data_IF_731588648422
#
_entry.id   IF_731588648422
#
_cell.length_a   1.000
_cell.length_b   1.000
_cell.length_c   1.000
_cell.angle_alpha   90.00
_cell.angle_beta   90.00
_cell.angle_gamma   90.00
#
_symmetry.space_group_name_H-M   'P 1'
#
loop_
_entity.id
_entity.type
_entity.pdbx_description
1 polymer ?
#
# COMPACT_ATOMS: atom_id res chain seq x y z
N UNK A 1 39.62 1.18 -23.12
CA UNK A 1 38.40 0.18 -22.55
C UNK A 1 37.42 1.00 -22.20
N UNK A 2 36.27 1.46 -23.00
CA UNK A 2 35.05 2.29 -22.89
C UNK A 2 34.60 0.70 -22.06
N UNK A 3 33.87 0.83 -21.02
CA UNK A 3 32.78 -0.13 -20.40
C UNK A 3 31.66 0.88 -20.52
N UNK A 4 31.10 0.74 -21.83
CA UNK A 4 29.49 1.30 -21.69
C UNK A 4 28.48 0.21 -20.92
N UNK A 5 28.36 0.56 -19.61
CA UNK A 5 27.17 0.38 -18.42
C UNK A 5 25.98 0.05 -19.71
N UNK A 6 25.56 -1.44 -19.56
CA UNK A 6 23.95 -1.60 -20.82
C UNK A 6 23.42 -0.54 -20.13
N UNK A 7 22.40 -0.22 -20.63
CA UNK A 7 21.16 0.67 -20.58
C UNK A 7 19.82 -0.27 -20.14
N UNK A 8 20.12 0.17 -18.65
CA UNK A 8 19.25 -0.83 -17.95
C UNK A 8 17.85 -0.55 -18.76
N UNK A 9 17.25 -2.09 -19.08
CA UNK A 9 16.13 -1.93 -19.44
C UNK A 9 14.78 -1.60 -18.69
N UNK A 10 14.04 -0.46 -19.68
CA UNK A 10 12.92 -0.36 -18.75
C UNK A 10 12.12 -1.95 -18.19
N UNK A 11 12.08 -2.16 -17.27
CA UNK A 11 11.57 -3.01 -16.34
C UNK A 11 10.14 -2.92 -16.94
N UNK A 12 9.52 -3.76 -17.35
CA UNK A 12 7.74 -3.99 -17.34
C UNK A 12 7.13 -3.84 -15.99
N UNK A 13 6.22 -2.64 -15.97
CA UNK A 13 5.87 -2.90 -14.40
C UNK A 13 4.61 -3.51 -14.50
N UNK A 14 5.98 -3.69 -12.54
CA UNK A 14 4.92 -4.69 -11.61
C UNK A 14 3.74 -4.37 -11.75
N UNK A 15 2.14 -5.17 -11.91
CA UNK A 15 0.89 -4.73 -11.67
C UNK A 15 0.64 -5.19 -10.58
N UNK A 16 0.45 -5.09 -9.36
CA UNK A 16 0.30 -5.07 -7.85
C UNK A 16 -0.61 -5.30 -7.67
N UNK A 17 -1.92 -4.45 -8.51
CA UNK A 17 -3.26 -4.40 -7.90
C UNK A 17 -4.23 -5.58 -7.31
N UNK A 18 -4.07 -6.87 -7.84
CA UNK A 18 -4.71 -7.87 -7.72
C UNK A 18 -4.02 -8.08 -6.16
N UNK A 19 -2.98 -8.45 -5.99
CA UNK A 19 -2.22 -8.67 -4.89
C UNK A 19 -2.43 -7.48 -3.21
N UNK A 20 -2.66 -6.60 -4.10
CA UNK A 20 -2.77 -5.97 -2.99
C UNK A 20 -4.42 -5.49 -2.94
N UNK A 21 -4.97 -5.72 -3.41
CA UNK A 21 -6.72 -5.74 -3.37
C UNK A 21 -7.27 -6.79 -2.63
N UNK A 22 -6.22 -8.21 -3.12
CA UNK A 22 -6.37 -9.23 -1.89
C UNK A 22 -6.42 -9.42 -0.83
N UNK A 23 -5.22 -8.90 -0.23
CA UNK A 23 -5.06 -8.33 1.05
C UNK A 23 -5.50 -7.39 1.69
N UNK A 24 -6.25 -6.43 1.36
CA UNK A 24 -7.07 -5.74 1.62
C UNK A 24 -8.86 -6.39 1.79
N UNK A 25 -8.82 -6.89 1.07
CA UNK A 25 -10.20 -7.90 1.20
C UNK A 25 -9.84 -9.05 2.69
N UNK A 26 -9.21 -9.37 2.72
CA UNK A 26 -8.71 -10.47 3.80
C UNK A 26 -8.62 -9.62 5.26
N UNK A 27 -8.14 -8.49 5.27
CA UNK A 27 -8.16 -7.26 6.86
C UNK A 27 -9.40 -7.10 6.25
N UNK A 28 -10.38 -6.83 5.45
CA UNK A 28 -11.47 -6.23 5.78
C UNK A 28 -11.92 -7.36 6.55
N UNK A 29 -12.50 -8.76 6.24
CA UNK A 29 -12.84 -9.73 6.43
C UNK A 29 -12.69 -10.37 7.74
N UNK A 30 -11.41 -9.13 8.30
CA UNK A 30 -10.46 -9.86 9.95
C UNK A 30 -11.28 -8.36 10.66
N UNK A 31 -11.91 -7.73 10.05
CA UNK A 31 -12.71 -6.55 10.45
C UNK A 31 -11.08 -5.82 11.05
N UNK A 32 -10.47 -5.84 10.47
CA UNK A 32 -9.67 -4.92 11.04
C UNK A 32 -9.36 -3.46 10.77
N UNK A 33 -10.07 -3.12 9.50
CA UNK A 33 -10.83 -2.14 9.61
C UNK A 33 -11.45 -1.21 10.81
N UNK A 34 -12.23 -1.50 10.94
CA UNK A 34 -13.29 -1.30 12.02
C UNK A 34 -12.91 -0.49 12.96
N UNK A 35 -13.79 0.66 13.37
CA UNK A 35 -13.86 1.49 14.74
C UNK A 35 -13.16 0.63 15.72
N UNK A 36 -13.96 0.01 16.10
CA UNK A 36 -13.63 -0.84 17.07
C UNK A 36 -11.99 -1.92 17.38
N UNK A 37 -11.35 -1.65 16.41
CA UNK A 37 -9.99 -2.39 16.31
C UNK A 37 -8.68 -1.32 16.75
N UNK A 38 -8.65 -1.26 17.82
CA UNK A 38 -7.27 -0.36 18.57
C UNK A 38 -5.76 -0.33 17.50
N UNK A 39 -5.62 -1.14 17.28
CA UNK A 39 -4.09 -1.07 16.34
C UNK A 39 -4.39 -0.81 15.46
N UNK A 40 -5.36 -0.52 14.79
CA UNK A 40 -5.91 -0.44 13.19
C UNK A 40 -5.15 -1.26 11.96
N UNK A 41 -5.43 -1.39 10.81
CA UNK A 41 -4.96 -2.41 9.84
C UNK A 41 -3.50 -2.48 10.11
N UNK A 42 -3.19 -3.76 9.43
CA UNK A 42 -2.31 -4.51 9.55
C UNK A 42 -1.53 -3.50 8.23
N UNK A 43 -0.15 -3.78 7.92
CA UNK A 43 0.63 -2.66 6.72
C UNK A 43 -0.22 -3.39 5.35
N UNK A 44 0.35 -2.69 4.65
CA UNK A 44 -0.16 -2.91 3.12
C UNK A 44 0.93 -3.51 2.48
N UNK A 45 1.85 -4.30 3.01
CA UNK A 45 3.28 -4.98 2.29
C UNK A 45 2.46 -6.17 2.01
N UNK A 46 2.99 -6.32 0.54
CA UNK A 46 3.20 -7.65 0.27
C UNK A 46 4.42 -8.33 -0.39
N UNK A 47 5.04 -7.87 0.47
CA UNK A 47 6.82 -8.33 0.14
C UNK A 47 7.44 -7.63 -1.21
N UNK A 48 6.74 -7.02 -1.59
CA UNK A 48 7.48 -6.46 -2.99
C UNK A 48 8.43 -4.78 -2.72
N UNK A 49 9.00 -4.87 -2.28
CA UNK A 49 9.96 -3.60 -1.68
C UNK A 49 10.67 -3.07 -3.06
N UNK A 50 9.66 -2.03 -3.99
CA UNK A 50 10.29 -1.69 -5.00
C UNK A 50 9.48 -0.11 -5.60
N UNK A 51 10.36 0.92 -5.57
CA UNK A 51 9.85 2.62 -6.09
C UNK A 51 9.82 2.22 -7.53
N UNK A 52 8.25 3.18 -8.11
CA UNK A 52 8.27 3.18 -9.18
C UNK A 52 9.50 4.05 -9.87
N UNK A 53 9.35 4.17 -11.09
CA UNK A 53 10.04 4.29 -11.80
C UNK A 53 10.46 6.48 -11.43
N UNK A 54 9.19 6.96 -11.23
CA UNK A 54 9.21 8.66 -10.60
C UNK A 54 9.28 8.84 -8.79
N UNK A 55 9.74 7.39 -7.96
CA UNK A 55 9.81 7.44 -6.72
C UNK A 55 8.70 7.89 -6.27
N UNK A 56 7.59 7.83 -6.29
CA UNK A 56 6.33 8.42 -6.04
C UNK A 56 5.95 7.48 -5.04
N UNK A 57 5.42 6.43 -5.58
CA UNK A 57 5.08 4.78 -4.69
C UNK A 57 5.67 3.57 -4.96
N UNK A 58 5.66 3.05 -3.81
CA UNK A 58 6.27 1.58 -3.71
C UNK A 58 4.99 0.71 -5.17
N UNK A 59 5.82 -0.05 -6.21
CA UNK A 59 4.99 -0.29 -6.71
C UNK A 59 4.54 -1.93 -5.89
N UNK A 60 4.94 -1.88 -4.79
CA UNK A 60 3.58 -3.68 -4.22
C UNK A 60 2.71 -3.02 -3.39
N UNK A 61 2.62 -2.02 -2.60
CA UNK A 61 1.72 -1.46 -1.18
C UNK A 61 0.96 0.17 -2.06
N UNK A 62 1.66 0.62 -2.85
CA UNK A 62 1.40 1.62 -2.90
C UNK A 62 1.12 3.16 -2.00
N UNK A 63 2.32 2.80 -1.59
CA UNK A 63 2.62 3.72 -0.10
C UNK A 63 3.56 4.91 -0.88
N UNK A 64 3.53 6.07 -0.44
CA UNK A 64 4.66 6.34 -0.56
C UNK A 64 6.18 6.68 0.16
N UNK A 65 6.99 7.39 -0.02
CA UNK A 65 8.27 6.89 1.12
C UNK A 65 8.09 7.84 2.25
N UNK A 66 6.72 8.63 2.33
CA UNK A 66 6.66 9.65 3.88
C UNK A 66 5.81 8.90 4.69
N UNK A 67 4.76 7.82 4.10
CA UNK A 67 4.01 6.63 4.40
C UNK A 67 4.82 5.37 5.03
N UNK A 68 5.58 5.04 4.42
CA UNK A 68 6.63 3.85 4.49
C UNK A 68 7.23 4.34 5.86
N UNK A 69 7.94 5.70 5.69
CA UNK A 69 8.82 5.89 7.35
C UNK A 69 8.05 6.24 8.26
N UNK A 70 6.21 6.82 8.35
CA UNK A 70 5.36 7.32 9.18
C UNK A 70 5.04 5.79 9.83
N UNK A 71 5.01 4.72 9.03
CA UNK A 71 3.73 3.77 9.32
C UNK A 71 4.32 2.96 11.16
N UNK A 72 5.31 2.98 11.26
CA UNK A 72 5.49 2.30 12.78
C UNK A 72 5.04 3.32 14.37
N UNK A 73 4.89 4.63 13.83
CA UNK A 73 4.59 5.64 14.78
C UNK A 73 3.30 6.66 14.21
N UNK A 74 2.86 5.64 13.61
CA UNK A 74 0.61 6.07 13.08
C UNK A 74 -0.10 5.27 13.94
N UNK A 75 -0.90 5.52 14.56
CA UNK A 75 -2.32 5.28 15.13
C UNK A 75 -2.87 4.52 14.24
N UNK A 76 -4.01 4.01 14.95
CA UNK A 76 -5.31 3.41 13.91
C UNK A 76 -5.54 4.11 13.03
N UNK A 77 -5.93 5.39 13.75
CA UNK A 77 -6.82 6.21 12.85
C UNK A 77 -5.87 7.04 11.66
N UNK A 78 -4.64 7.10 11.93
CA UNK A 78 -3.12 7.65 10.87
C UNK A 78 -3.41 6.09 9.78
N UNK A 79 -3.39 4.54 10.29
CA UNK A 79 -3.16 3.83 9.36
C UNK A 79 -4.09 3.31 8.26
N UNK A 80 -5.58 3.88 9.01
CA UNK A 80 -6.74 3.97 8.26
C UNK A 80 -6.59 4.32 6.91
N UNK A 81 -6.41 5.87 7.38
CA UNK A 81 -5.99 6.92 6.52
C UNK A 81 -5.07 6.60 5.05
N UNK A 82 -3.92 6.30 5.79
CA UNK A 82 -2.91 5.32 4.74
C UNK A 82 -3.81 4.61 3.87
N UNK A 83 -4.37 3.53 4.25
CA UNK A 83 -5.10 2.84 3.69
C UNK A 83 -5.90 3.14 2.45
N UNK A 84 -6.90 4.46 2.93
CA UNK A 84 -7.62 5.02 2.32
C UNK A 84 -6.98 5.78 0.96
N UNK A 85 -6.01 6.51 0.53
CA UNK A 85 -4.99 7.31 -0.06
C UNK A 85 -4.69 5.60 -1.13
N UNK A 86 -4.04 4.25 -0.68
CA UNK A 86 -3.99 3.58 -1.03
C UNK A 86 -4.92 2.50 -1.89
N UNK A 87 -6.02 2.95 -1.32
CA UNK A 87 -7.11 2.25 -2.02
C UNK A 87 -7.69 3.07 -3.11
N UNK A 88 -7.71 4.50 -3.52
CA UNK A 88 -7.75 5.75 -4.59
C UNK A 88 -6.85 5.26 -5.10
N UNK A 89 -5.85 4.99 -4.82
CA UNK A 89 -4.67 4.86 -5.91
C UNK A 89 -4.84 3.79 -6.91
N UNK A 90 -5.15 2.66 -6.29
CA UNK A 90 -5.72 1.85 -6.60
C UNK A 90 -7.00 1.56 -7.35
N UNK A 91 -7.47 2.76 -7.33
CA UNK A 91 -8.79 2.59 -8.13
C UNK A 91 -9.96 2.08 -7.60
N UNK A 92 -9.61 1.53 -6.21
CA UNK A 92 -10.77 0.63 -5.45
C UNK A 92 -11.06 2.08 -4.42
N UNK A 93 -12.28 1.30 -3.34
CA UNK A 93 -12.64 1.63 -2.84
C UNK A 93 -12.25 0.88 -1.31
N UNK A 94 -12.01 1.78 -0.52
CA UNK A 94 -11.88 1.30 1.00
C UNK A 94 -12.63 0.37 1.38
N UNK A 95 -12.70 -0.32 1.78
CA UNK A 95 -13.82 -1.05 2.53
C UNK A 95 -14.35 -0.07 3.76
N UNK A 96 -15.47 -0.01 3.84
CA UNK A 96 -16.04 1.22 4.05
C UNK A 96 -15.34 1.75 5.75
N UNK A 97 -15.09 2.86 6.15
CA UNK A 97 -15.50 3.25 7.54
C UNK A 97 -16.49 3.25 7.59
N UNK A 98 -17.87 2.44 7.57
CA UNK A 98 -19.13 2.57 7.80
C UNK A 98 -19.33 1.75 8.59
N UNK A 99 -19.69 2.78 9.73
CA UNK A 99 -21.17 1.69 10.64
C UNK A 99 -20.59 0.80 11.54
N UNK A 100 -20.43 1.02 12.31
CA UNK A 100 -21.46 0.56 13.93
C UNK A 100 -22.48 0.97 13.69
N UNK A 101 -23.02 -0.31 12.97
CA UNK A 101 -24.96 0.12 14.12
C UNK A 101 -25.17 -0.47 15.15
#
# INVERSE_FOLDING_TARGET
MSRDAPLKEPRAPYSPAPALLERMRLLDEGGYFDAAYDDGPPSPCISVCRMDAGRRFCEGCLRSIDEIRAWSRSDAAGRRAIWARIAARAGAEVPALATAG
#
